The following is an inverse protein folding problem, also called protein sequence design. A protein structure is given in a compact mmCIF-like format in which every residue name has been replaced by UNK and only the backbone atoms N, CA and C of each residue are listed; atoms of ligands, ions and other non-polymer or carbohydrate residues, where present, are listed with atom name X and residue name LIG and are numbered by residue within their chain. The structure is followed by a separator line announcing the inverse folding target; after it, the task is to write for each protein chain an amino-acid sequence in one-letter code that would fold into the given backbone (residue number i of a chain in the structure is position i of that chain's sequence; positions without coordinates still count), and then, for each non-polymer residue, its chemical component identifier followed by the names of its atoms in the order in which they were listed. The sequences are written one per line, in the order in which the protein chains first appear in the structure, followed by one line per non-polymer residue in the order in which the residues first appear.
data_IF_646679359331
#
_entry.id   IF_646679359331
#
_cell.length_a   1.000
_cell.length_b   1.000
_cell.length_c   1.000
_cell.angle_alpha   90.00
_cell.angle_beta   90.00
_cell.angle_gamma   90.00
#
_symmetry.space_group_name_H-M   'P 1'
#
loop_
_entity.id
_entity.type
_entity.pdbx_description
1 polymer ?
#
# COMPACT_ATOMS: atom_id res chain seq x y z
N UNK A 1 -0.58 -0.88 -2.79
CA UNK A 1 -0.73 -1.44 -4.03
C UNK A 1 -0.52 -2.76 -4.16
N UNK A 2 0.45 -3.18 -3.01
CA UNK A 2 0.59 -5.12 -3.45
C UNK A 2 -0.72 -5.43 -2.99
N UNK A 3 -1.77 -5.29 -1.75
CA UNK A 3 -2.46 -5.66 -1.47
C UNK A 3 -3.64 -5.95 -2.51
N UNK A 4 -3.90 -4.01 -3.18
CA UNK A 4 -5.17 -4.35 -4.00
C UNK A 4 -4.63 -4.93 -5.21
N UNK A 5 -3.94 -5.51 -5.72
CA UNK A 5 -3.13 -5.99 -7.18
C UNK A 5 -3.17 -7.33 -6.46
N UNK A 6 -3.35 -8.06 -5.21
CA UNK A 6 -2.63 -9.11 -5.14
C UNK A 6 -1.60 -9.39 -5.31
N UNK A 7 -0.27 -8.49 -5.53
CA UNK A 7 1.20 -9.04 -5.49
C UNK A 7 1.60 -9.56 -4.51
N UNK A 8 1.33 -10.84 -4.66
CA UNK A 8 2.37 -11.77 -2.90
C UNK A 8 3.65 -11.27 -2.97
N UNK A 9 4.41 -10.66 -3.90
CA UNK A 9 5.93 -10.73 -3.77
C UNK A 9 5.55 -9.38 -3.17
N UNK A 10 5.45 -8.44 -3.53
CA UNK A 10 5.24 -6.75 -3.18
C UNK A 10 4.71 -6.76 -1.65
N UNK A 11 3.57 -7.30 -1.50
CA UNK A 11 2.52 -7.55 -0.94
C UNK A 11 3.89 -8.15 0.44
N UNK A 12 4.06 -8.98 0.57
CA UNK A 12 4.83 -9.58 1.92
C UNK A 12 6.45 -8.99 1.59
N UNK A 13 7.01 -8.65 0.55
CA UNK A 13 8.06 -8.12 0.87
C UNK A 13 7.73 -6.66 1.79
N UNK A 14 7.11 -5.93 1.15
CA UNK A 14 6.97 -4.62 2.33
C UNK A 14 6.39 -5.02 3.39
N UNK A 15 5.66 -5.85 3.40
CA UNK A 15 5.30 -6.26 5.47
C UNK A 15 6.54 -6.30 6.04
N UNK A 16 7.64 -7.25 5.53
CA UNK A 16 8.65 -7.89 6.64
C UNK A 16 9.74 -6.61 6.37
N UNK A 17 9.69 -5.83 5.10
CA UNK A 17 10.79 -4.68 5.43
C UNK A 17 9.86 -3.73 6.42
N UNK A 18 8.74 -3.34 6.63
CA UNK A 18 8.42 -1.94 7.75
C UNK A 18 8.66 -2.70 8.63
N UNK A 19 8.13 -4.27 9.47
CA UNK A 19 8.17 -4.76 10.12
C UNK A 19 10.00 -4.62 11.03
N UNK A 20 10.87 -5.23 10.15
CA UNK A 20 12.44 -5.58 10.32
C UNK A 20 12.50 -4.16 10.75
N UNK A 21 12.59 -3.12 9.47
CA UNK A 21 13.58 -1.87 9.09
C UNK A 21 12.94 -0.62 9.72
N UNK A 22 11.61 -0.85 9.79
CA UNK A 22 11.20 0.52 10.00
C UNK A 22 9.95 0.84 10.90
N UNK A 23 9.83 -0.47 12.13
CA UNK A 23 9.29 0.06 13.31
C UNK A 23 7.62 -0.39 12.73
N UNK A 24 7.25 -1.03 11.86
CA UNK A 24 5.65 -1.28 11.56
C UNK A 24 5.40 -2.32 12.16
N UNK A 25 4.33 -2.23 13.49
CA UNK A 25 3.67 -2.89 13.60
C UNK A 25 3.01 -4.11 12.85
N UNK A 26 2.63 -4.90 13.88
CA UNK A 26 1.25 -5.99 13.24
C UNK A 26 0.31 -4.99 13.36
N UNK A 27 -0.55 -4.47 14.34
CA UNK A 27 -1.58 -3.51 14.24
C UNK A 27 -1.24 -2.43 13.68
N UNK A 28 -0.36 -1.88 12.68
CA UNK A 28 -0.55 -0.55 11.38
C UNK A 28 -0.82 -1.77 10.64
N UNK A 29 -0.39 -3.01 9.75
CA UNK A 29 -0.74 -3.63 8.99
C UNK A 29 -2.22 -4.15 8.94
N UNK A 30 -2.68 -4.39 10.38
CA UNK A 30 -3.88 -4.83 10.46
C UNK A 30 -4.89 -3.64 9.77
N UNK A 31 -4.80 -2.25 10.45
CA UNK A 31 -5.38 -1.34 10.60
C UNK A 31 -5.24 -0.53 8.75
N UNK A 32 -4.23 -1.03 8.24
CA UNK A 32 -4.43 -0.48 6.53
C UNK A 32 -5.34 -1.56 5.85
N UNK A 33 -4.88 -2.96 6.02
CA UNK A 33 -5.92 -3.92 5.58
C UNK A 33 -7.41 -3.77 6.15
N UNK A 34 -8.14 -3.60 7.20
CA UNK A 34 -9.08 -3.16 7.69
C UNK A 34 -9.84 -2.19 7.13
N UNK A 35 -9.27 -0.75 6.93
CA UNK A 35 -9.21 0.60 5.91
C UNK A 35 -9.63 -0.10 4.84
N UNK A 36 -9.07 -0.96 4.04
CA UNK A 36 -9.03 -0.56 2.33
C UNK A 36 -9.86 -2.03 2.38
N UNK A 37 -10.62 -3.20 3.55
CA UNK A 37 -11.85 -3.42 3.24
C UNK A 37 -12.87 -2.89 4.19
N UNK A 38 -12.85 -1.57 4.17
CA UNK A 38 -13.98 -0.60 4.79
C UNK A 38 -14.39 -0.88 6.31
N UNK A 39 -13.31 -1.32 7.02
CA UNK A 39 -13.47 -1.67 8.36
C UNK A 39 -12.71 -0.26 8.96
N UNK A 40 -13.59 -0.09 10.03
CA UNK A 40 -13.23 1.40 10.69
C UNK A 40 -12.22 1.10 11.64
N UNK A 41 -10.97 2.02 11.63
CA UNK A 41 -10.00 2.00 12.15
C UNK A 41 -9.28 3.36 12.84
N UNK A 42 -8.77 3.10 13.74
CA UNK A 42 -7.84 4.10 14.52
C UNK A 42 -6.86 4.77 13.31
N UNK A 43 -6.54 4.69 12.44
CA UNK A 43 -6.28 5.63 11.61
C UNK A 43 -6.61 7.12 11.00
N UNK A 44 -5.47 8.25 11.29
CA UNK A 44 -5.85 9.62 11.17
C UNK A 44 -6.41 9.88 9.65
N UNK A 45 -6.68 10.98 9.50
CA UNK A 45 -7.46 11.69 8.31
C UNK A 45 -6.57 11.46 7.29
N UNK A 46 -5.32 11.82 7.24
CA UNK A 46 -4.34 11.99 6.79
C UNK A 46 -3.75 10.07 6.08
N UNK A 47 -3.31 9.45 7.14
CA UNK A 47 -3.24 8.05 6.76
C UNK A 47 -4.57 7.70 5.64
N UNK A 48 -5.49 7.82 6.03
CA UNK A 48 -6.48 7.16 5.39
C UNK A 48 -6.80 8.04 3.78
N UNK A 49 -6.48 9.59 3.96
CA UNK A 49 -6.00 10.20 2.78
C UNK A 49 -4.93 9.25 1.93
N UNK A 50 -3.53 8.75 2.43
CA UNK A 50 -2.62 8.21 1.71
C UNK A 50 -3.27 6.85 1.11
N UNK A 51 -3.59 5.82 2.33
CA UNK A 51 -4.73 4.38 1.49
C UNK A 51 -5.34 5.17 0.49
N UNK A 52 -6.53 5.91 0.46
CA UNK A 52 -6.91 5.95 -0.61
C UNK A 52 -6.52 6.75 -1.76
N UNK A 53 -6.07 7.43 -1.67
CA UNK A 53 -4.99 7.66 -2.89
C UNK A 53 -4.38 6.70 -4.15
N UNK A 54 -3.37 5.94 -2.92
CA UNK A 54 -3.25 4.36 -3.79
C UNK A 54 -3.86 3.80 -4.27
N UNK A 55 -5.18 3.73 -3.40
CA UNK A 55 -6.57 2.85 -4.14
C UNK A 55 -6.83 3.55 -5.69
N UNK A 56 -7.48 4.89 -5.20
CA UNK A 56 -7.94 5.65 -6.48
C UNK A 56 -7.29 5.63 -7.65
N UNK A 57 -5.18 5.38 -7.36
CA UNK A 57 -4.44 5.75 -8.66
C UNK A 57 -4.50 4.09 -8.88
N UNK A 58 -5.03 2.86 -8.15
CA UNK A 58 -4.67 1.44 -8.91
C UNK A 58 -6.03 1.35 -9.65
N UNK A 59 -7.22 2.41 -9.03
CA UNK A 59 -8.63 1.58 -9.74
C UNK A 59 -9.58 2.59 -10.94
N UNK A 60 -8.53 4.08 -10.23
CA UNK A 60 -9.21 5.04 -11.12
C UNK A 60 -8.46 5.96 -11.78
N UNK A 61 -7.01 5.96 -11.92
CA UNK A 61 -6.21 6.42 -12.46
C UNK A 61 -5.23 7.57 -11.82
N UNK A 62 -6.05 8.36 -11.12
CA UNK A 62 -5.85 9.39 -10.26
C UNK A 62 -6.59 9.53 -8.81
N UNK A 63 -5.75 10.15 -8.03
CA UNK A 63 -5.96 10.82 -6.83
C UNK A 63 -7.70 11.75 -7.09
N UNK A 64 -8.83 11.60 -5.75
CA UNK A 64 -9.91 12.54 -6.03
C UNK A 64 -9.48 13.64 -5.88
N UNK A 65 -9.94 14.71 -5.59
CA UNK A 65 -9.23 16.08 -5.09
C UNK A 65 -9.75 16.27 -4.01
N UNK A 66 -10.41 15.66 -3.34
CA UNK A 66 -10.71 15.66 -1.69
C UNK A 66 -9.55 14.82 -1.32
N UNK A 67 -9.08 13.90 -1.61
CA UNK A 67 -8.02 13.21 -0.55
C UNK A 67 -6.91 13.98 -1.52
N UNK A 68 -6.44 14.15 -2.34
CA UNK A 68 -5.41 15.59 -2.93
C UNK A 68 -5.16 16.71 -2.10
N UNK A 69 -6.14 17.47 -1.98
CA UNK A 69 -6.42 18.60 -1.03
C UNK A 69 -5.96 17.83 0.70
N UNK A 70 -6.26 17.07 1.15
CA UNK A 70 -5.82 16.42 2.02
C UNK A 70 -4.47 16.10 2.59
N UNK A 71 -3.75 15.60 1.08
CA UNK A 71 -2.10 15.47 1.50
C UNK A 71 -2.08 16.41 1.07
N UNK A 72 -1.89 17.55 0.27
CA UNK A 72 -1.35 18.88 -0.19
C UNK A 72 -1.20 19.78 1.28
N UNK A 73 -2.07 19.63 1.89
CA UNK A 73 -2.77 20.44 3.46
C UNK A 73 -1.30 19.79 4.56
N UNK A 74 -1.27 18.58 4.19
CA UNK A 74 -0.25 17.59 5.35
C UNK A 74 1.39 17.80 5.01
N UNK A 75 1.33 17.30 3.73
CA UNK A 75 2.85 17.15 3.04
C UNK A 75 3.70 18.48 2.17
N UNK A 76 4.82 19.00 2.46
CA UNK A 76 5.56 19.56 1.60
C UNK A 76 5.24 19.17 -0.23
N UNK A 77 5.52 19.90 -1.24
CA UNK A 77 5.45 20.32 -2.23
C UNK A 77 6.22 18.73 -2.83
N UNK A 78 7.55 18.71 -2.36
CA UNK A 78 8.38 17.55 -2.65
C UNK A 78 7.80 16.44 -1.56
N UNK A 79 7.43 16.28 -0.41
CA UNK A 79 6.91 15.34 -0.55
C UNK A 79 5.40 14.80 -1.28
N UNK A 80 4.82 15.42 -1.33
CA UNK A 80 3.59 15.03 -2.01
C UNK A 80 3.94 14.41 -3.44
N UNK A 81 4.84 15.21 -4.40
CA UNK A 81 5.26 14.57 -5.35
C UNK A 81 6.14 13.06 -5.46
N UNK A 82 6.91 12.64 -4.22
CA UNK A 82 8.09 11.90 -3.66
C UNK A 82 6.29 10.32 -3.53
N UNK A 83 5.33 10.75 -2.92
CA UNK A 83 4.40 10.03 -2.61
C UNK A 83 3.45 9.61 -4.22
N UNK A 84 2.82 10.60 -4.42
CA UNK A 84 3.08 10.36 -5.92
C UNK A 84 3.12 9.43 -7.30
N UNK A 85 4.77 9.71 -7.19
CA UNK A 85 5.67 9.02 -8.03
C UNK A 85 5.80 7.50 -7.42
N UNK A 86 5.98 7.25 -6.20
CA UNK A 86 5.81 6.17 -5.51
C UNK A 86 4.95 5.38 -5.06
N UNK A 87 3.44 5.72 -5.62
CA UNK A 87 2.58 5.13 -5.81
C UNK A 87 2.37 4.82 -7.12
N UNK A 88 2.40 5.49 -7.94
CA UNK A 88 2.99 5.49 -9.61
C UNK A 88 3.83 4.20 -10.09
N UNK A 89 5.25 4.23 -9.52
CA UNK A 89 5.92 3.38 -9.31
C UNK A 89 5.52 1.83 -9.33
N UNK A 90 5.64 1.76 -7.85
CA UNK A 90 4.76 0.41 -7.80
C UNK A 90 3.23 -0.01 -8.18
N UNK A 91 2.89 0.49 -8.51
CA UNK A 91 1.67 0.35 -10.08
C UNK A 91 2.37 -0.11 -10.78
N UNK A 92 3.46 0.24 -11.42
CA UNK A 92 4.02 -0.63 -13.05
C UNK A 92 4.87 -1.70 -11.93
N UNK A 93 5.69 -1.83 -11.08
CA UNK A 93 6.46 -2.80 -10.61
C UNK A 93 5.57 -4.05 -10.20
N UNK A 94 4.57 -3.97 -9.62
CA UNK A 94 3.41 -5.57 -10.10
C UNK A 94 3.40 -5.75 -10.81
N UNK A 95 2.87 -5.20 -11.81
CA UNK A 95 2.54 -5.51 -13.22
C UNK A 95 4.07 -6.28 -14.19
N UNK A 96 5.04 -5.45 -13.92
CA UNK A 96 6.42 -6.43 -14.60
C UNK A 96 6.28 -7.75 -13.55
N UNK A 97 6.40 -7.88 -12.37
CA UNK A 97 6.29 -9.01 -11.00
C UNK A 97 5.31 -9.77 -11.97
N UNK A 98 4.15 -9.26 -12.52
CA UNK A 98 3.08 -10.32 -12.54
C UNK A 98 3.34 -11.28 -13.73
N UNK A 99 3.42 -10.12 -14.77
CA UNK A 99 3.83 -10.52 -16.44
C UNK A 99 5.29 -11.31 -16.80
N UNK A 100 5.70 -11.65 -15.46
CA UNK A 100 7.61 -11.83 -15.82
C UNK A 100 7.19 -13.00 -14.88
N UNK A 101 5.97 -13.29 -14.53
CA UNK A 101 5.82 -14.54 -13.83
C UNK A 101 7.13 -14.74 -11.77
N UNK A 102 7.69 -13.59 -11.53
CA UNK A 102 8.37 -13.75 -10.92
C UNK A 102 7.78 -14.22 -9.40
N UNK A 103 8.47 -15.43 -9.18
CA UNK A 103 8.37 -16.30 -7.68
C UNK A 103 8.56 -15.66 -6.83
N UNK A 104 7.60 -15.73 -5.76
CA UNK A 104 7.93 -15.61 -4.22
C UNK A 104 8.77 -15.78 -3.66
N UNK A 105 9.81 -16.21 -2.91
CA UNK A 105 10.73 -17.18 -2.32
C UNK A 105 9.99 -17.22 -0.72
N UNK A 106 9.89 -18.47 -0.47
CA UNK A 106 9.34 -19.39 0.65
C UNK A 106 9.01 -18.52 2.13
N UNK A 107 10.50 -18.21 2.41
CA UNK A 107 10.00 -16.83 3.41
C UNK A 107 9.46 -15.80 3.68
N UNK A 108 9.22 -15.59 2.49
CA UNK A 108 8.26 -14.50 2.32
C UNK A 108 6.73 -15.00 2.62
N UNK A 109 6.84 -15.84 1.96
CA UNK A 109 5.07 -16.68 1.42
C UNK A 109 4.44 -16.95 3.22
N UNK A 110 5.43 -17.25 4.48
CA UNK A 110 5.16 -17.34 5.26
C UNK A 110 4.33 -16.30 5.80
N UNK A 111 4.44 -14.93 5.73
CA UNK A 111 3.22 -13.79 5.78
C UNK A 111 2.19 -13.92 5.94
N UNK A 112 2.46 -14.35 4.50
CA UNK A 112 0.96 -14.66 4.17
C UNK A 112 -0.04 -15.85 5.27
N UNK A 113 0.57 -16.53 6.16
CA UNK A 113 -0.40 -16.81 7.51
C UNK A 113 -1.07 -16.06 8.74
N UNK A 114 0.26 -15.17 8.57
CA UNK A 114 -0.86 -14.29 9.11
C UNK A 114 -1.13 -13.29 8.68
N UNK A 115 -0.87 -12.18 7.55
CA UNK A 115 -1.43 -11.50 6.83
C UNK A 115 -1.71 -12.04 5.41
N UNK A 116 -3.19 -12.67 4.97
CA UNK A 116 -3.38 -13.06 4.01
C UNK A 116 -3.78 -12.17 2.81
N UNK A 117 -3.60 -12.38 1.83
CA UNK A 117 -4.41 -11.27 0.34
C UNK A 117 -5.79 -11.72 0.11
N UNK A 118 -6.50 -10.66 -0.29
CA UNK A 118 -7.69 -10.68 -0.29
C UNK A 118 -8.02 -11.99 -1.38
N UNK A 119 -9.13 -12.68 -1.38
CA UNK A 119 -9.77 -13.71 -2.28
C UNK A 119 -9.73 -12.87 -3.80
#
# INVERSE_FOLDING_TARGET
VGFLTKSEYEYTHHIKLGTEQFGVSEEDISAITNETTGIQTNLTEFERAVLASAREMVTDLKISNENFDILQNNLSHEHLIDLVLTIAFYCAVVRVLATLEIDNEPKYKEVLNTFPLPE
#
